data_IF_000375061519
#
_entry.id   IF_000375061519
#
_cell.length_a   1.000
_cell.length_b   1.000
_cell.length_c   1.000
_cell.angle_alpha   90.00
_cell.angle_beta   90.00
_cell.angle_gamma   90.00
#
_symmetry.space_group_name_H-M   'P 1'
#
loop_
_entity.id
_entity.type
_entity.pdbx_description
1 polymer ?
#
# COMPACT_ATOMS: atom_id res chain seq x y z
N UNK A 1 84.07 8.57 11.71
CA UNK A 1 82.89 8.08 11.02
C UNK A 1 82.00 7.70 11.58
N UNK A 2 80.82 8.74 11.68
CA UNK A 2 79.76 8.71 12.24
C UNK A 2 78.87 9.77 12.19
N UNK A 3 78.45 10.17 10.40
CA UNK A 3 77.71 12.02 10.24
C UNK A 3 76.72 11.15 8.63
N UNK A 4 76.20 10.08 8.61
CA UNK A 4 75.12 9.66 7.46
C UNK A 4 74.30 9.30 7.62
N UNK A 5 73.79 8.80 9.31
CA UNK A 5 72.58 8.34 9.04
C UNK A 5 71.03 9.33 9.94
N UNK A 6 71.30 10.76 9.50
CA UNK A 6 70.28 11.42 10.06
C UNK A 6 69.70 11.90 9.22
N UNK A 7 70.03 11.99 7.83
CA UNK A 7 69.62 12.69 6.86
C UNK A 7 68.34 12.24 6.24
N UNK A 8 68.10 11.07 6.32
CA UNK A 8 67.38 9.86 5.75
C UNK A 8 65.97 9.86 6.70
N UNK A 9 65.75 9.93 8.12
CA UNK A 9 64.86 9.76 8.29
C UNK A 9 63.68 10.96 8.28
N UNK A 10 64.32 11.95 8.50
CA UNK A 10 63.85 13.33 8.20
C UNK A 10 62.35 13.24 6.58
N UNK A 11 63.24 13.02 5.68
CA UNK A 11 62.92 13.10 4.48
C UNK A 11 61.37 11.98 4.30
N UNK A 12 61.47 10.54 4.97
CA UNK A 12 60.38 9.80 5.17
C UNK A 12 59.19 9.82 5.76
N UNK A 13 59.20 11.11 6.96
CA UNK A 13 58.24 11.31 7.49
C UNK A 13 57.00 12.74 6.94
N UNK A 14 57.86 13.59 5.99
CA UNK A 14 57.20 14.82 5.59
C UNK A 14 56.34 14.00 4.25
N UNK A 15 56.81 12.80 3.66
CA UNK A 15 55.59 11.87 3.34
C UNK A 15 54.70 11.33 3.28
N UNK A 16 54.54 10.63 4.80
CA UNK A 16 53.65 10.28 5.35
C UNK A 16 52.30 11.03 5.65
N UNK A 17 53.23 12.52 6.38
CA UNK A 17 52.29 13.23 6.43
C UNK A 17 51.04 13.92 5.46
N UNK A 18 51.76 13.68 3.94
CA UNK A 18 51.12 14.57 2.86
C UNK A 18 49.93 13.43 2.24
N UNK A 19 49.98 12.50 2.73
CA UNK A 19 48.91 10.73 2.32
C UNK A 19 47.60 10.84 3.08
N UNK A 20 47.63 11.75 4.23
CA UNK A 20 46.52 11.39 4.87
C UNK A 20 45.64 12.74 4.79
N UNK A 21 46.09 13.48 3.68
CA UNK A 21 44.84 14.78 3.71
C UNK A 21 44.11 14.71 2.37
N UNK A 22 43.46 13.56 2.29
CA UNK A 22 43.02 13.78 0.53
C UNK A 22 41.55 12.15 1.06
N UNK A 23 40.71 12.58 1.63
CA UNK A 23 39.48 12.56 1.64
C UNK A 23 38.35 12.50 2.37
N UNK A 24 38.47 14.54 2.57
CA UNK A 24 37.46 14.73 2.72
C UNK A 24 36.16 15.04 1.78
N UNK A 25 35.65 14.18 1.91
CA UNK A 25 34.76 13.87 0.76
C UNK A 25 33.93 15.08 1.53
N UNK A 26 33.57 15.91 0.47
CA UNK A 26 32.49 17.38 0.54
C UNK A 26 30.93 16.28 1.03
N UNK A 27 30.65 16.20 1.92
CA UNK A 27 29.22 15.90 2.36
C UNK A 27 28.24 17.27 1.85
N UNK A 28 27.83 16.43 0.90
CA UNK A 28 26.56 17.92 0.71
C UNK A 28 25.71 18.54 1.60
N UNK A 29 26.24 19.84 1.61
CA UNK A 29 25.90 20.52 2.60
C UNK A 29 24.33 20.16 2.68
N UNK A 30 24.10 19.77 4.46
CA UNK A 30 22.68 19.15 4.58
C UNK A 30 21.52 20.55 4.72
N UNK A 31 20.48 20.12 3.71
CA UNK A 31 19.67 21.21 3.68
C UNK A 31 18.74 21.42 4.90
N UNK A 32 18.54 22.09 5.69
CA UNK A 32 18.09 22.22 6.95
C UNK A 32 16.32 21.98 6.60
N UNK A 33 15.19 21.57 6.45
CA UNK A 33 13.68 21.51 6.63
C UNK A 33 13.00 22.86 6.88
N UNK A 34 12.51 23.81 5.98
CA UNK A 34 12.03 24.94 6.22
C UNK A 34 10.59 24.27 6.17
N UNK A 35 9.56 25.71 6.49
CA UNK A 35 8.29 25.53 6.01
C UNK A 35 8.35 25.43 4.10
N UNK A 36 6.78 24.83 3.16
CA UNK A 36 6.28 24.76 2.00
C UNK A 36 6.70 26.40 1.61
N UNK A 37 7.29 26.32 0.14
CA UNK A 37 7.43 27.98 -0.47
C UNK A 37 6.30 28.20 -0.51
N UNK A 38 6.13 29.86 -0.28
CA UNK A 38 5.11 30.75 -0.34
C UNK A 38 3.96 30.18 -1.76
N UNK A 39 2.45 30.33 -1.79
CA UNK A 39 1.55 29.65 -2.37
C UNK A 39 2.03 28.30 -3.09
N UNK A 40 3.21 27.62 -1.94
CA UNK A 40 2.76 25.89 -2.17
C UNK A 40 2.09 25.19 -1.36
N UNK A 41 0.82 24.75 -1.64
CA UNK A 41 0.12 23.91 -0.85
C UNK A 41 0.26 22.18 -1.21
N UNK A 42 -0.16 21.03 0.24
CA UNK A 42 0.56 19.66 -0.04
C UNK A 42 -1.26 19.34 0.43
N UNK A 43 -1.50 17.79 -0.07
CA UNK A 43 -2.68 17.51 0.26
C UNK A 43 -2.36 15.89 -0.02
N UNK A 44 -2.49 14.99 1.02
CA UNK A 44 -2.66 13.61 0.78
C UNK A 44 -4.11 12.99 -0.08
N UNK A 45 -3.82 12.31 -0.80
CA UNK A 45 -5.14 11.66 -1.71
C UNK A 45 -4.90 10.06 -2.00
N UNK A 46 -5.73 9.04 -1.98
CA UNK A 46 -5.55 7.72 -2.37
C UNK A 46 -6.64 7.83 -3.81
N UNK A 47 -6.26 7.27 -5.06
CA UNK A 47 -6.91 6.77 -5.96
C UNK A 47 -7.17 5.40 -6.25
N UNK A 48 -8.34 5.10 -6.67
CA UNK A 48 -8.62 3.92 -7.00
C UNK A 48 -7.65 2.41 -7.32
N UNK A 49 -6.99 2.95 -8.25
CA UNK A 49 -5.46 2.53 -8.66
C UNK A 49 -4.62 2.09 -8.02
N UNK A 50 -4.49 2.69 -6.41
CA UNK A 50 -3.56 2.45 -5.92
C UNK A 50 -3.71 2.01 -4.40
N UNK A 51 -4.87 1.84 -3.81
CA UNK A 51 -5.37 0.62 -3.10
C UNK A 51 -5.11 -0.37 -3.01
N UNK A 52 -5.21 -1.06 -4.43
CA UNK A 52 -4.51 -2.73 -4.10
C UNK A 52 -2.80 -3.12 -4.01
N UNK A 53 -2.07 -1.56 -4.24
CA UNK A 53 -0.95 -1.64 -4.44
C UNK A 53 -0.07 -0.92 -3.00
N UNK A 54 -1.75 -0.24 -2.06
CA UNK A 54 -0.91 -0.04 -0.74
C UNK A 54 -0.35 1.57 -1.59
N UNK A 55 -0.54 1.69 -2.11
CA UNK A 55 0.06 3.84 -2.63
C UNK A 55 -0.91 4.08 -2.43
N UNK A 56 -0.40 5.80 -2.17
CA UNK A 56 -0.59 7.37 -1.79
C UNK A 56 -0.14 8.04 -2.71
N UNK A 57 -1.09 8.80 -2.49
CA UNK A 57 -0.33 10.35 -4.03
C UNK A 57 -0.34 11.93 -2.59
N UNK A 58 1.30 12.16 -2.85
CA UNK A 58 1.18 13.23 -2.34
C UNK A 58 0.77 14.51 -3.66
N UNK A 59 -0.49 15.14 -3.13
CA UNK A 59 -0.48 16.60 -4.29
C UNK A 59 0.39 17.71 -3.56
N UNK A 60 0.85 17.97 -4.68
CA UNK A 60 1.95 19.53 -4.55
C UNK A 60 1.19 20.55 -5.79
N UNK A 61 0.42 21.59 -4.52
CA UNK A 61 0.15 22.84 -5.59
C UNK A 61 0.95 24.00 -5.87
N UNK A 62 0.91 25.01 -6.65
CA UNK A 62 1.99 25.74 -6.87
C UNK A 62 0.93 26.89 -7.53
N UNK A 63 -0.37 27.65 -6.06
CA UNK A 63 -0.49 28.66 -6.37
C UNK A 63 0.51 29.91 -6.48
N UNK A 64 1.76 29.82 -6.56
CA UNK A 64 3.01 31.18 -6.66
C UNK A 64 3.06 31.35 -8.18
N UNK A 65 3.92 32.21 -8.45
CA UNK A 65 4.31 33.39 -9.88
C UNK A 65 5.60 32.29 -10.28
N UNK A 66 6.44 31.70 -9.41
CA UNK A 66 7.23 31.09 -9.66
C UNK A 66 7.69 29.39 -9.38
N UNK A 67 8.08 29.27 -11.29
CA UNK A 67 8.41 27.60 -11.29
C UNK A 67 9.08 26.72 -10.07
N UNK A 68 8.15 25.82 -10.10
CA UNK A 68 9.25 24.77 -8.39
C UNK A 68 9.94 23.39 -9.08
N UNK A 69 10.91 23.16 -9.40
CA UNK A 69 11.29 21.32 -9.39
C UNK A 69 10.98 20.51 -8.16
N UNK A 70 10.06 19.95 -8.26
CA UNK A 70 10.28 19.00 -6.94
C UNK A 70 10.82 17.70 -7.26
N UNK A 71 11.67 17.37 -6.35
CA UNK A 71 12.76 16.12 -6.09
C UNK A 71 12.00 15.15 -4.72
N UNK A 72 12.83 14.65 -4.09
CA UNK A 72 12.38 13.69 -3.34
C UNK A 72 10.74 13.87 -2.63
N UNK A 73 10.23 13.33 -2.16
CA UNK A 73 8.87 13.21 -1.40
C UNK A 73 9.09 12.08 -0.48
N UNK A 74 8.44 12.70 0.89
CA UNK A 74 8.47 11.96 1.61
C UNK A 74 7.32 12.05 2.14
N UNK A 75 6.01 11.12 3.57
CA UNK A 75 4.79 11.37 4.02
C UNK A 75 5.57 10.57 5.18
N UNK A 76 5.86 11.17 5.86
CA UNK A 76 5.64 10.59 7.78
C UNK A 76 4.51 10.82 8.51
N UNK A 77 3.88 9.21 9.17
CA UNK A 77 2.82 9.18 9.44
C UNK A 77 3.01 8.32 10.74
N UNK A 78 2.61 8.79 12.16
CA UNK A 78 2.98 7.60 12.91
C UNK A 78 1.86 6.50 12.88
N UNK A 79 0.81 6.72 12.44
CA UNK A 79 0.30 5.12 11.79
C UNK A 79 0.98 3.83 10.70
N UNK A 80 2.55 4.12 10.43
CA UNK A 80 3.09 3.51 9.91
C UNK A 80 4.41 2.92 10.21
N UNK A 81 5.34 2.18 10.04
CA UNK A 81 6.09 1.75 10.79
C UNK A 81 7.31 2.36 9.91
N UNK A 82 7.37 3.38 9.04
CA UNK A 82 8.31 4.03 8.36
C UNK A 82 7.61 5.40 7.41
N UNK A 83 8.40 5.90 6.76
CA UNK A 83 7.76 6.77 5.85
C UNK A 83 7.06 6.37 5.06
N UNK A 84 6.22 6.73 4.21
CA UNK A 84 6.05 6.57 2.79
C UNK A 84 7.05 7.25 1.71
N UNK A 85 7.52 7.28 0.96
CA UNK A 85 8.42 7.33 0.09
C UNK A 85 8.62 7.47 -1.24
N UNK A 86 8.42 8.67 -2.26
CA UNK A 86 8.45 8.31 -3.78
C UNK A 86 8.70 7.28 -4.59
N UNK A 87 8.00 6.47 -5.56
CA UNK A 87 8.13 5.04 -5.93
C UNK A 87 9.00 5.61 -7.06
N UNK A 88 8.70 6.38 -7.75
CA UNK A 88 9.63 6.97 -8.69
C UNK A 88 10.38 7.99 -8.79
N UNK A 89 11.59 7.43 -8.65
CA UNK A 89 13.19 8.64 -8.28
C UNK A 89 12.80 9.53 -10.22
N UNK A 90 12.25 10.55 -9.60
CA UNK A 90 12.68 11.70 -10.73
C UNK A 90 12.55 13.15 -10.30
N UNK A 91 12.69 14.27 -11.22
CA UNK A 91 12.46 15.77 -10.35
C UNK A 91 11.19 15.85 -11.40
N UNK A 92 9.92 16.41 -10.90
CA UNK A 92 8.63 16.54 -11.31
C UNK A 92 8.87 18.41 -11.34
N UNK A 93 9.32 19.25 -12.75
CA UNK A 93 8.62 20.33 -12.63
C UNK A 93 7.20 20.78 -12.47
N UNK A 94 6.93 21.87 -11.77
CA UNK A 94 5.65 22.36 -11.19
C UNK A 94 5.49 23.78 -11.55
N UNK A 95 5.19 24.03 -12.65
CA UNK A 95 4.99 25.36 -12.77
C UNK A 95 3.95 26.36 -12.19
N UNK A 96 4.08 27.37 -12.45
CA UNK A 96 2.57 28.75 -11.86
C UNK A 96 1.47 28.03 -12.39
N UNK A 97 0.13 27.85 -11.12
CA UNK A 97 -1.07 27.06 -11.44
C UNK A 97 -0.92 26.25 -11.72
N UNK A 98 0.03 24.86 -11.26
CA UNK A 98 0.18 23.96 -11.74
C UNK A 98 0.56 22.67 -10.85
N UNK A 99 -0.49 21.51 -10.79
CA UNK A 99 -0.57 20.44 -9.73
C UNK A 99 0.40 19.17 -10.22
N UNK A 100 1.06 18.58 -9.15
CA UNK A 100 1.75 17.39 -9.36
C UNK A 100 1.41 16.37 -8.10
N UNK A 101 0.87 14.89 -8.93
CA UNK A 101 0.84 13.85 -7.89
C UNK A 101 2.12 13.00 -8.06
N UNK A 102 2.78 13.03 -6.62
CA UNK A 102 3.50 12.33 -6.40
C UNK A 102 3.30 10.69 -5.72
N UNK A 103 3.04 10.09 -6.54
CA UNK A 103 2.96 8.56 -5.71
C UNK A 103 3.92 8.05 -4.79
N UNK A 104 3.59 8.10 -3.75
CA UNK A 104 4.34 7.50 -2.72
C UNK A 104 3.82 5.71 -2.13
N UNK A 105 4.74 4.72 -1.61
CA UNK A 105 4.52 3.38 -1.10
C UNK A 105 4.34 3.94 0.27
N UNK A 106 2.94 3.58 0.56
CA UNK A 106 2.39 2.84 2.06
C UNK A 106 3.24 1.93 2.59
N UNK A 107 3.84 2.08 3.99
CA UNK A 107 4.45 1.19 4.71
C UNK A 107 3.49 0.28 5.53
N UNK A 108 3.90 -1.04 6.05
CA UNK A 108 2.80 -1.34 7.33
C UNK A 108 2.35 -0.85 8.13
N UNK A 109 1.63 -0.86 8.95
CA UNK A 109 0.84 -0.65 9.80
C UNK A 109 1.32 -0.69 11.38
N UNK A 110 1.40 0.87 12.54
CA UNK A 110 1.88 0.31 13.77
C UNK A 110 0.53 0.30 14.21
N UNK A 111 -0.41 -0.54 14.80
CA UNK A 111 -1.53 -1.01 15.35
C UNK A 111 -1.33 0.14 16.38
N UNK A 112 -0.62 0.26 17.31
CA UNK A 112 -0.41 1.12 18.79
C UNK A 112 -0.73 2.41 18.83
N UNK A 113 -0.65 2.75 17.08
CA UNK A 113 -0.55 4.44 16.74
C UNK A 113 -2.13 4.96 16.76
N UNK A 114 -1.98 5.89 17.57
CA UNK A 114 -3.29 6.96 17.30
C UNK A 114 -3.86 6.90 16.25
N UNK A 115 -5.24 6.63 16.18
CA UNK A 115 -6.05 6.65 15.10
C UNK A 115 -6.28 7.99 14.60
N UNK A 116 -5.75 8.95 15.25
CA UNK A 116 -6.11 10.72 14.67
C UNK A 116 -4.71 11.01 14.56
N UNK A 117 -3.57 10.65 14.67
CA UNK A 117 -2.42 10.89 14.09
C UNK A 117 -2.42 11.70 12.92
N UNK A 118 -1.65 12.47 12.74
CA UNK A 118 -1.11 13.78 11.66
C UNK A 118 -0.59 13.70 10.72
N UNK A 119 -0.76 13.85 9.31
CA UNK A 119 0.65 13.44 8.81
C UNK A 119 1.00 14.29 8.04
N UNK A 120 2.83 14.37 7.93
CA UNK A 120 3.89 15.74 7.34
C UNK A 120 4.34 15.42 6.31
N UNK A 121 4.20 16.07 5.21
CA UNK A 121 4.94 15.96 4.01
C UNK A 121 6.79 16.43 4.25
N UNK A 122 7.58 15.70 4.03
CA UNK A 122 8.79 16.83 3.70
C UNK A 122 9.02 16.41 2.00
N UNK A 123 9.53 17.39 1.36
CA UNK A 123 10.35 17.19 -0.24
C UNK A 123 11.15 18.35 -0.18
N UNK A 124 11.86 17.83 -1.36
CA UNK A 124 13.40 18.54 -2.10
C UNK A 124 12.88 19.45 -2.82
N UNK A 125 12.96 20.74 -2.93
CA UNK A 125 12.69 21.30 -4.22
C UNK A 125 14.15 22.43 -4.71
N UNK A 126 13.80 22.53 -5.82
CA UNK A 126 14.23 23.82 -6.34
C UNK A 126 13.48 25.03 -6.94
N UNK A 127 14.11 26.34 -6.76
CA UNK A 127 13.44 27.56 -7.31
C UNK A 127 14.77 28.41 -8.00
N UNK A 128 14.55 28.70 -8.56
CA UNK A 128 15.44 29.59 -9.41
C UNK A 128 17.02 29.20 -9.22
N UNK A 129 17.26 28.22 -8.99
CA UNK A 129 18.82 27.25 -9.16
C UNK A 129 18.75 26.70 -7.46
N UNK A 130 18.14 27.10 -6.62
CA UNK A 130 18.50 27.01 -5.13
C UNK A 130 17.44 26.24 -4.73
N UNK A 131 18.51 25.10 -4.13
CA UNK A 131 18.06 23.75 -3.74
C UNK A 131 17.61 24.40 -2.18
N UNK A 132 15.74 23.57 -1.98
CA UNK A 132 15.71 23.78 -0.76
C UNK A 132 14.70 22.53 -0.23
N UNK A 133 14.74 22.47 0.76
CA UNK A 133 14.03 21.61 1.72
C UNK A 133 12.92 21.93 2.36
N UNK A 134 11.44 21.68 2.56
CA UNK A 134 10.55 21.79 2.87
C UNK A 134 9.75 20.78 3.94
N UNK A 135 9.40 21.36 5.08
CA UNK A 135 8.16 20.54 6.14
C UNK A 135 7.12 20.87 6.33
N UNK A 136 5.96 20.17 6.13
CA UNK A 136 4.94 21.14 6.39
C UNK A 136 3.17 20.12 6.88
N UNK A 137 2.49 20.22 7.37
CA UNK A 137 1.26 19.24 7.53
C UNK A 137 0.73 19.15 6.22
N UNK A 138 0.46 17.72 6.21
CA UNK A 138 0.14 17.10 4.75
C UNK A 138 -1.84 16.30 5.11
N UNK A 139 -2.65 17.53 5.14
CA UNK A 139 -4.06 17.10 5.25
C UNK A 139 -4.13 15.83 4.10
N UNK A 140 -5.37 15.12 4.89
CA UNK A 140 -5.70 14.56 3.57
C UNK A 140 -7.23 14.68 2.49
N UNK A 141 -7.12 15.09 1.51
CA UNK A 141 -7.83 15.51 0.30
C UNK A 141 -9.69 14.73 1.06
N UNK A 142 -9.43 13.51 1.18
CA UNK A 142 -10.39 12.76 1.12
C UNK A 142 -10.16 11.60 2.45
N UNK A 143 -10.75 11.34 3.65
CA UNK A 143 -10.11 10.59 4.51
C UNK A 143 -10.17 9.21 4.36
N UNK A 144 -9.21 8.43 4.25
CA UNK A 144 -8.49 7.39 4.22
C UNK A 144 -7.71 6.76 5.05
N UNK A 145 -6.78 7.55 5.56
CA UNK A 145 -5.68 7.03 5.97
C UNK A 145 -5.62 6.27 7.31
N UNK A 146 -7.13 6.45 8.65
CA UNK A 146 -7.23 5.87 9.63
C UNK A 146 -8.25 4.57 8.98
N UNK A 147 -8.83 4.98 8.31
CA UNK A 147 -9.72 3.45 7.69
C UNK A 147 -8.86 2.58 7.23
N UNK A 148 -7.96 2.78 5.91
CA UNK A 148 -6.45 1.64 5.48
C UNK A 148 -5.79 1.28 7.38
N UNK A 149 -5.48 2.33 8.33
CA UNK A 149 -5.07 1.22 9.58
C UNK A 149 -5.57 0.87 10.40
N UNK A 150 -6.91 1.26 10.43
CA UNK A 150 -7.47 0.01 11.26
C UNK A 150 -8.09 -1.59 10.23
N UNK A 151 -7.82 -1.25 9.07
CA UNK A 151 -8.09 -2.74 8.60
C UNK A 151 -7.16 -3.15 8.29
N UNK A 152 -5.71 -2.38 8.37
CA UNK A 152 -4.46 -3.04 7.98
C UNK A 152 -4.12 -4.20 9.65
N UNK A 153 -4.65 -3.10 10.84
CA UNK A 153 -4.46 -3.86 12.01
C UNK A 153 -5.48 -5.35 12.45
N UNK A 154 -6.43 -5.10 11.98
CA UNK A 154 -7.69 -6.05 11.82
C UNK A 154 -6.65 -7.31 11.04
N UNK A 155 -6.34 -7.02 9.98
CA UNK A 155 -5.56 -7.88 9.17
C UNK A 155 -4.42 -8.94 9.69
N UNK A 156 -3.85 -7.80 10.47
CA UNK A 156 -2.46 -8.22 11.09
C UNK A 156 -2.96 -9.28 12.43
N UNK A 157 -3.85 -9.00 13.23
CA UNK A 157 -3.91 -9.35 14.18
C UNK A 157 -5.33 -11.00 14.05
N UNK A 158 -5.42 -11.00 12.40
CA UNK A 158 -6.08 -12.00 11.93
C UNK A 158 -4.82 -13.04 11.65
N UNK A 159 -3.77 -12.50 10.91
CA UNK A 159 -2.78 -13.48 10.29
C UNK A 159 -2.14 -13.81 11.96
N UNK A 160 -1.99 -13.19 13.42
CA UNK A 160 -1.15 -13.86 14.38
C UNK A 160 -1.71 -14.97 14.84
N UNK A 161 -3.88 -15.05 14.04
CA UNK A 161 -3.74 -16.54 14.26
C UNK A 161 -3.98 -17.50 13.41
N UNK A 162 -4.11 -17.08 12.30
CA UNK A 162 -4.44 -18.18 11.31
C UNK A 162 -3.23 -16.92 9.62
N UNK A 163 -3.69 -18.29 8.98
CA UNK A 163 -3.35 -17.25 7.41
C UNK A 163 -4.67 -17.86 6.56
N UNK A 164 -5.00 -16.80 6.23
CA UNK A 164 -6.69 -17.16 5.36
C UNK A 164 -6.10 -16.14 3.91
N UNK A 165 -6.72 -17.51 3.24
CA UNK A 165 -6.16 -17.31 1.68
C UNK A 165 -7.27 -17.75 0.73
N UNK A 166 -7.00 -17.25 -0.46
CA UNK A 166 -7.97 -17.54 -1.69
C UNK A 166 -6.68 -18.73 -2.44
N UNK A 167 -7.10 -20.22 -2.72
CA UNK A 167 -6.59 -21.01 -2.51
C UNK A 167 -6.40 -21.79 -4.43
N UNK A 168 -7.80 -21.86 -4.54
CA UNK A 168 -8.38 -22.75 -5.58
C UNK A 168 -9.48 -22.31 -6.48
N UNK A 169 -9.49 -22.20 -7.96
CA UNK A 169 -11.46 -21.93 -8.57
C UNK A 169 -11.35 -23.03 -9.63
N UNK A 170 -12.82 -23.35 -9.31
CA UNK A 170 -12.69 -24.47 -9.91
C UNK A 170 -14.45 -23.41 -10.56
N UNK A 171 -13.97 -23.25 -12.02
CA UNK A 171 -15.32 -22.54 -13.26
C UNK A 171 -16.53 -23.65 -13.06
N UNK A 172 -17.40 -22.94 -13.38
CA UNK A 172 -19.08 -23.95 -14.28
C UNK A 172 -19.18 -23.60 -15.47
N UNK A 173 -20.08 -23.85 -15.79
CA UNK A 173 -21.04 -23.50 -16.76
C UNK A 173 -21.71 -22.68 -16.61
N UNK A 174 -22.65 -21.51 -17.61
CA UNK A 174 -23.30 -20.65 -17.43
C UNK A 174 -24.49 -21.13 -16.55
N UNK A 175 -25.17 -20.53 -15.52
CA UNK A 175 -26.28 -20.95 -15.08
C UNK A 175 -25.86 -21.93 -13.72
N UNK A 176 -24.92 -21.86 -13.54
CA UNK A 176 -24.53 -22.94 -12.35
C UNK A 176 -23.61 -22.54 -11.47
N UNK A 177 -23.46 -22.13 -10.21
CA UNK A 177 -22.12 -21.52 -9.85
C UNK A 177 -20.92 -22.03 -9.75
N UNK A 178 -19.78 -21.41 -9.50
CA UNK A 178 -18.68 -21.90 -9.43
C UNK A 178 -18.10 -22.20 -8.09
N UNK A 179 -16.73 -22.52 -7.98
CA UNK A 179 -16.73 -22.73 -6.75
C UNK A 179 -15.23 -22.23 -6.26
N UNK A 180 -15.29 -21.22 -5.21
CA UNK A 180 -13.85 -20.79 -4.82
C UNK A 180 -13.63 -21.14 -3.67
N UNK A 181 -12.39 -21.54 -3.18
CA UNK A 181 -11.69 -22.17 -1.97
C UNK A 181 -10.97 -20.86 -0.98
N UNK A 182 -11.44 -20.96 -0.25
CA UNK A 182 -10.95 -19.97 1.16
C UNK A 182 -9.99 -21.12 1.86
N UNK A 183 -8.91 -21.29 2.61
CA UNK A 183 -7.82 -22.08 3.04
C UNK A 183 -7.97 -21.09 4.30
N UNK A 184 -8.12 -21.82 5.26
CA UNK A 184 -7.67 -21.76 7.05
C UNK A 184 -6.32 -22.13 7.39
N UNK A 185 -5.60 -21.90 7.77
CA UNK A 185 -4.08 -22.46 8.33
C UNK A 185 -3.75 -21.61 9.45
N UNK A 186 -4.40 -22.45 10.80
CA UNK A 186 -3.74 -21.81 12.29
C UNK A 186 -2.31 -22.10 11.99
N UNK A 187 -2.36 -21.11 12.64
CA UNK A 187 -1.00 -20.48 13.43
C UNK A 187 -0.64 -20.10 14.96
N UNK A 188 -1.81 -20.61 15.79
CA UNK A 188 -1.50 -20.75 17.18
C UNK A 188 -1.18 -19.43 18.08
N UNK A 189 -2.07 -18.35 17.61
CA UNK A 189 -1.80 -16.83 18.13
C UNK A 189 -3.52 -17.20 19.41
N UNK A 190 -3.04 -16.65 20.26
CA UNK A 190 -3.74 -16.22 21.23
C UNK A 190 -5.40 -14.86 20.91
N UNK A 191 -4.79 -14.48 20.17
CA UNK A 191 -5.81 -13.52 19.98
C UNK A 191 -7.63 -14.38 19.58
N UNK A 192 -8.97 -13.46 20.19
CA UNK A 192 -10.26 -14.20 20.10
C UNK A 192 -10.57 -13.62 18.65
N UNK A 193 -10.49 -14.52 17.65
CA UNK A 193 -10.82 -14.04 15.85
C UNK A 193 -12.30 -15.14 15.57
N UNK A 194 -12.98 -14.74 15.68
CA UNK A 194 -14.25 -14.70 14.44
C UNK A 194 -14.32 -14.34 13.15
N UNK A 195 -14.12 -15.01 11.68
CA UNK A 195 -14.73 -14.76 10.81
C UNK A 195 -16.28 -14.89 10.43
N UNK A 196 -17.11 -13.96 10.77
CA UNK A 196 -17.99 -13.98 10.54
C UNK A 196 -18.76 -13.72 9.03
N UNK A 197 -18.24 -13.31 7.92
CA UNK A 197 -18.88 -13.01 6.69
C UNK A 197 -17.67 -13.23 5.68
N UNK A 198 -18.00 -13.17 4.37
CA UNK A 198 -17.10 -12.71 3.24
C UNK A 198 -18.37 -11.50 2.25
N UNK A 199 -18.02 -10.80 2.10
CA UNK A 199 -19.03 -9.77 1.15
C UNK A 199 -18.52 -9.80 -0.30
N UNK A 200 -19.56 -10.23 -1.15
CA UNK A 200 -20.08 -9.96 -2.64
C UNK A 200 -18.67 -8.62 -3.03
N UNK A 201 -18.26 -9.31 -4.27
CA UNK A 201 -17.74 -7.62 -4.90
C UNK A 201 -18.74 -7.37 -5.81
N UNK A 202 -17.93 -6.25 -6.77
CA UNK A 202 -18.42 -5.04 -7.69
C UNK A 202 -18.92 -6.53 -9.13
N UNK A 203 -17.97 -7.41 -8.77
CA UNK A 203 -18.15 -8.81 -10.25
C UNK A 203 -18.74 -9.93 -9.83
N UNK A 204 -18.53 -10.03 -8.15
CA UNK A 204 -18.88 -10.90 -8.05
C UNK A 204 -19.86 -11.57 -6.78
N UNK A 205 -20.57 -12.39 -7.68
CA UNK A 205 -21.53 -12.61 -5.85
C UNK A 205 -22.06 -14.05 -5.05
N UNK A 206 -22.47 -14.37 -4.57
CA UNK A 206 -22.83 -15.26 -3.61
C UNK A 206 -24.48 -15.60 -3.81
N UNK A 207 -24.70 -17.05 -4.26
CA UNK A 207 -26.33 -17.19 -4.39
C UNK A 207 -27.26 -17.19 -3.52
N UNK A 208 -26.13 -17.75 -1.64
CA UNK A 208 -26.98 -17.75 -0.64
C UNK A 208 -26.45 -16.47 0.24
N UNK A 209 -25.83 -15.47 -0.43
CA UNK A 209 -25.70 -13.60 0.38
C UNK A 209 -26.88 -13.59 0.66
N UNK A 210 -26.85 -12.96 1.82
CA UNK A 210 -27.73 -12.42 2.23
C UNK A 210 -27.52 -11.02 2.63
N UNK A 211 -28.32 -10.08 2.04
CA UNK A 211 -27.23 -8.37 1.85
C UNK A 211 -26.20 -8.51 1.54
N UNK A 212 -25.60 -8.94 0.66
CA UNK A 212 -24.14 -9.01 -0.26
C UNK A 212 -23.09 -9.80 0.72
N UNK A 213 -23.65 -10.34 1.81
CA UNK A 213 -22.91 -11.06 2.67
C UNK A 213 -23.09 -12.32 2.53
N UNK A 214 -21.91 -13.12 2.45
CA UNK A 214 -22.31 -14.82 2.78
C UNK A 214 -21.57 -15.78 4.06
N UNK A 215 -22.23 -16.00 4.86
CA UNK A 215 -22.15 -16.38 6.50
C UNK A 215 -21.08 -17.35 6.16
N UNK A 216 -20.24 -17.21 7.56
CA UNK A 216 -18.82 -18.09 7.48
C UNK A 216 -18.91 -18.58 8.77
N UNK A 217 -19.31 -18.01 10.11
CA UNK A 217 -19.69 -18.56 11.86
C UNK A 217 -18.87 -19.48 11.57
N UNK A 218 -17.29 -19.07 11.80
CA UNK A 218 -15.78 -19.44 12.10
C UNK A 218 -14.87 -18.87 12.99
N UNK A 219 -14.60 -19.82 14.28
CA UNK A 219 -14.13 -19.70 15.56
C UNK A 219 -12.45 -19.73 15.16
N UNK A 220 -11.76 -18.99 15.22
CA UNK A 220 -10.62 -19.31 15.06
C UNK A 220 -9.76 -19.12 16.43
N UNK A 221 -10.36 -19.28 18.03
CA UNK A 221 -9.76 -19.40 18.71
C UNK A 221 -9.21 -20.16 19.36
N UNK A 222 -8.50 -20.59 20.74
CA UNK A 222 -7.14 -21.52 21.09
C UNK A 222 -8.10 -23.04 21.08
N UNK A 223 -8.17 -23.74 19.77
CA UNK A 223 -8.77 -24.88 19.77
C UNK A 223 -9.00 -25.19 18.34
N UNK A 224 -9.03 -24.11 17.49
CA UNK A 224 -8.75 -24.59 16.05
C UNK A 224 -7.31 -24.81 15.47
N UNK A 225 -6.88 -26.10 15.03
CA UNK A 225 -5.79 -26.85 15.13
C UNK A 225 -5.67 -26.93 13.87
N UNK A 226 -6.50 -27.54 13.35
CA UNK A 226 -6.36 -28.11 11.72
C UNK A 226 -6.59 -27.37 11.12
N UNK A 227 -5.92 -27.06 9.35
CA UNK A 227 -6.60 -26.66 8.51
C UNK A 227 -7.61 -27.05 7.75
N UNK A 228 -8.54 -25.54 7.68
CA UNK A 228 -10.08 -25.82 7.11
C UNK A 228 -10.07 -24.92 5.58
N UNK A 229 -10.54 -25.77 4.71
CA UNK A 229 -10.99 -25.25 3.43
C UNK A 229 -12.39 -24.35 3.36
N UNK A 230 -12.73 -24.04 3.05
CA UNK A 230 -14.14 -23.49 2.57
C UNK A 230 -14.76 -23.15 0.52
N UNK A 231 -15.51 -24.00 0.55
CA UNK A 231 -16.01 -23.74 -0.75
C UNK A 231 -17.02 -22.76 -0.66
N UNK A 232 -17.08 -21.74 -1.58
CA UNK A 232 -17.10 -20.90 -1.49
C UNK A 232 -18.15 -20.67 -3.11
N UNK A 233 -19.59 -20.67 -2.72
CA UNK A 233 -20.38 -20.37 -4.46
C UNK A 233 -20.22 -19.60 -5.15
N UNK A 234 -19.76 -19.34 -6.22
CA UNK A 234 -20.31 -17.72 -6.69
C UNK A 234 -20.69 -17.81 -8.22
N UNK A 235 -20.86 -16.98 -8.23
CA UNK A 235 -22.05 -15.91 -10.00
C UNK A 235 -21.47 -15.17 -9.81
N UNK A 236 -21.09 -14.48 -11.30
CA UNK A 236 -21.11 -13.48 -11.37
C UNK A 236 -22.43 -12.10 -11.27
N UNK A 237 -22.23 -11.13 -10.72
CA UNK A 237 -23.18 -10.22 -10.64
C UNK A 237 -22.77 -9.53 -11.50
N UNK A 238 -22.53 -8.92 -12.32
CA UNK A 238 -22.57 -8.49 -13.99
C UNK A 238 -21.66 -9.20 -15.08
N UNK A 239 -22.89 -9.05 -16.15
CA UNK A 239 -21.88 -9.45 -17.45
C UNK A 239 -21.64 -8.46 -18.33
N UNK A 240 -21.60 -6.97 -18.00
CA UNK A 240 -21.00 -5.85 -18.68
C UNK A 240 -19.63 -6.27 -19.19
N UNK A 241 -19.64 -6.43 -20.30
CA UNK A 241 -17.65 -6.32 -20.46
C UNK A 241 -16.58 -5.07 -20.32
N UNK A 242 -17.33 -3.84 -19.78
CA UNK A 242 -16.70 -2.89 -19.62
C UNK A 242 -16.25 -2.90 -18.49
N UNK A 243 -17.43 -3.63 -17.38
CA UNK A 243 -16.99 -3.64 -16.16
C UNK A 243 -16.18 -4.65 -15.48
N UNK A 244 -15.86 -5.65 -16.47
CA UNK A 244 -15.28 -6.85 -16.27
C UNK A 244 -13.41 -6.72 -16.52
N UNK A 245 -13.10 -5.47 -17.92
CA UNK A 245 -12.22 -5.31 -18.47
C UNK A 245 -11.67 -3.86 -17.05
N UNK A 246 -12.79 -2.73 -16.50
CA UNK A 246 -11.82 -2.01 -15.82
C UNK A 246 -11.74 -1.98 -14.87
N UNK A 247 -12.17 -3.87 -14.42
CA UNK A 247 -12.24 -4.33 -12.78
C UNK A 247 -10.76 -4.07 -12.07
N UNK A 248 -10.98 -3.06 -11.05
CA UNK A 248 -9.44 -3.47 -10.18
C UNK A 248 -9.83 -4.63 -9.43
N UNK A 249 -10.96 -4.40 -9.06
CA UNK A 249 -11.04 -4.34 -7.42
C UNK A 249 -12.27 -5.84 -7.29
N UNK A 250 -12.79 -6.15 -8.36
CA UNK A 250 -14.00 -7.42 -8.63
C UNK A 250 -13.55 -8.68 -7.87
N UNK A 251 -12.21 -9.05 -8.18
CA UNK A 251 -12.02 -10.34 -7.14
C UNK A 251 -11.24 -9.55 -5.75
N UNK A 252 -11.70 -9.13 -5.23
CA UNK A 252 -10.77 -8.25 -3.89
C UNK A 252 -12.18 -8.35 -2.90
N UNK A 253 -11.96 -9.37 -2.37
CA UNK A 253 -13.35 -9.35 -1.14
C UNK A 253 -13.01 -9.04 0.04
N UNK A 254 -13.94 -8.33 0.55
CA UNK A 254 -13.92 -8.05 2.02
C UNK A 254 -14.50 -8.96 2.89
N UNK A 255 -13.82 -9.44 4.03
CA UNK A 255 -13.90 -10.33 5.22
C UNK A 255 -14.41 -9.85 6.70
N UNK A 256 -15.38 -10.21 6.97
CA UNK A 256 -15.73 -9.49 8.04
C UNK A 256 -15.39 -10.43 9.56
N UNK A 257 -15.05 -9.67 10.37
CA UNK A 257 -14.07 -10.45 11.50
C UNK A 257 -14.87 -9.97 12.93
N UNK A 258 -14.58 -10.43 13.88
CA UNK A 258 -14.76 -9.97 15.51
C UNK A 258 -13.26 -10.33 15.47
N UNK A 259 -12.53 -9.68 16.42
CA UNK A 259 -11.31 -9.52 16.67
C UNK A 259 -11.60 -9.03 18.44
N UNK A 260 -10.91 -9.61 19.15
CA UNK A 260 -11.33 -9.26 20.90
C UNK A 260 -12.53 -8.64 21.41
N UNK A 261 -13.97 -9.12 20.61
CA UNK A 261 -15.39 -8.54 20.49
C UNK A 261 -15.44 -7.29 19.61
N UNK A 262 -14.60 -6.64 19.11
CA UNK A 262 -14.45 -5.29 18.35
C UNK A 262 -15.25 -5.88 17.12
N UNK A 263 -15.92 -5.56 15.95
CA UNK A 263 -16.37 -5.71 14.47
C UNK A 263 -15.40 -5.23 13.72
N UNK A 264 -14.23 -6.00 12.62
CA UNK A 264 -13.64 -5.06 11.99
C UNK A 264 -13.83 -6.02 10.53
N UNK A 265 -13.09 -5.76 9.80
CA UNK A 265 -12.84 -6.11 8.32
C UNK A 265 -11.26 -5.65 7.82
N UNK A 266 -10.78 -6.84 6.93
CA UNK A 266 -9.68 -7.28 5.81
C UNK A 266 -10.07 -7.31 4.68
N UNK A 267 -9.12 -7.26 3.79
CA UNK A 267 -9.29 -7.45 2.41
C UNK A 267 -8.54 -8.80 1.95
N UNK A 268 -9.27 -9.57 1.16
CA UNK A 268 -8.88 -11.09 0.42
C UNK A 268 -9.00 -10.77 -0.91
N UNK A 269 -7.56 -10.42 -1.51
CA UNK A 269 -7.52 -10.46 -2.79
C UNK A 269 -7.02 -11.62 -3.24
N UNK A 270 -7.27 -12.50 -4.81
CA UNK A 270 -6.82 -12.94 -5.40
C UNK A 270 -5.54 -12.84 -5.93
N UNK A 271 -4.89 -13.97 -5.62
CA UNK A 271 -3.78 -13.27 -6.56
C UNK A 271 -3.32 -13.74 -8.11
N UNK A 272 -2.31 -13.26 -8.58
CA UNK A 272 -2.23 -13.14 -10.41
C UNK A 272 -2.83 -14.11 -11.03
N UNK A 273 -2.81 -15.04 -10.82
CA UNK A 273 -3.26 -16.29 -11.73
C UNK A 273 -4.45 -16.65 -11.42
N UNK A 274 -5.01 -16.78 -10.13
CA UNK A 274 -6.55 -16.99 -9.64
C UNK A 274 -7.27 -15.71 -10.69
N UNK A 275 -7.32 -14.61 -10.03
CA UNK A 275 -7.30 -13.36 -10.89
C UNK A 275 -7.52 -13.15 -12.47
N UNK A 276 -7.18 -13.97 -12.84
CA UNK A 276 -6.94 -14.11 -13.96
C UNK A 276 -8.06 -15.73 -14.87
N UNK A 277 -7.98 -15.96 -13.66
CA UNK A 277 -8.50 -17.60 -13.96
C UNK A 277 -10.18 -17.19 -13.85
N UNK A 278 -10.94 -16.25 -12.26
CA UNK A 278 -11.75 -15.57 -12.29
C UNK A 278 -12.35 -14.80 -13.20
N UNK A 279 -11.31 -13.49 -13.89
CA UNK A 279 -11.96 -13.19 -14.92
C UNK A 279 -12.44 -13.89 -16.33
N UNK A 280 -11.32 -14.93 -16.25
CA UNK A 280 -11.55 -15.88 -17.49
C UNK A 280 -12.87 -16.67 -17.92
N UNK A 281 -13.38 -16.87 -16.42
CA UNK A 281 -14.81 -17.22 -16.49
C UNK A 281 -15.90 -16.30 -16.16
N UNK A 282 -15.89 -15.13 -15.60
CA UNK A 282 -17.18 -14.54 -15.91
C UNK A 282 -16.71 -14.06 -17.20
N UNK A 283 -15.79 -14.15 -17.62
CA UNK A 283 -15.86 -13.55 -19.22
C UNK A 283 -17.26 -14.85 -20.36
N UNK A 284 -16.39 -15.96 -20.10
CA UNK A 284 -17.45 -16.68 -20.72
C UNK A 284 -18.53 -17.34 -20.14
N UNK A 285 -18.92 -17.24 -18.95
CA UNK A 285 -20.18 -17.43 -18.52
C UNK A 285 -21.00 -16.41 -18.71
N UNK A 286 -20.49 -15.30 -18.71
CA UNK A 286 -21.40 -13.62 -19.62
C UNK A 286 -21.92 -14.20 -20.83
N UNK A 287 -20.50 -14.67 -21.74
CA UNK A 287 -20.81 -14.49 -23.73
C UNK A 287 -21.53 -15.75 -24.06
N UNK A 288 -21.49 -16.75 -23.11
CA UNK A 288 -22.55 -18.18 -23.78
C UNK A 288 -24.18 -17.62 -23.23
N UNK A 289 -24.58 -16.70 -22.47
CA UNK A 289 -25.75 -16.04 -22.02
C UNK A 289 -26.33 -15.13 -22.90
N UNK A 290 -25.57 -14.03 -23.97
CA UNK A 290 -26.42 -13.30 -25.09
C UNK A 290 -27.02 -14.52 -25.88
N UNK A 291 -26.52 -15.30 -26.19
CA UNK A 291 -26.95 -16.51 -27.83
C UNK A 291 -28.76 -17.09 -27.53
N UNK A 292 -29.21 -16.69 -25.92
CA UNK A 292 -30.36 -17.44 -25.83
C UNK A 292 -31.82 -16.64 -25.93
N UNK A 293 -31.17 -15.13 -26.06
CA UNK A 293 -32.36 -13.87 -26.52
C UNK A 293 -32.62 -13.22 -27.61
N UNK A 294 -32.97 -14.27 -28.79
CA UNK A 294 -33.72 -13.23 -29.85
C UNK A 294 -34.82 -14.05 -30.63
#
# INVERSE_FOLDING_TARGET
VSRVRHRSAVAAAVIAAALLAGCAADAAPVVSPGPPPAGVAVVVTQQRSDVADRQAEVRIENHGDVAIEVGAVRLDDPRFAAPATRIVDRVSPLGPGSTVDVRVQLPGAVCDAPQDAASTVTFDYVIDGRAGRATGPAPELFPFLAALHRRDCVEQHVRQVADVDLTAFAPSAPGAPATLSVSIVPRGGTADVELTGIRETNLLTFPAATGGVYALDIDLADGHRDPTTIALPLVPARCDPHAVQEDKRGTVFVVDVVVDGEPGQFALAAGPALKGELLAWVTAWCGEGDGAGH
#
